data_IF_187851806630
#
_entry.id   IF_187851806630
#
_cell.length_a   1.000
_cell.length_b   1.000
_cell.length_c   1.000
_cell.angle_alpha   90.00
_cell.angle_beta   90.00
_cell.angle_gamma   90.00
#
_symmetry.space_group_name_H-M   'P 1'
#
loop_
_entity.id
_entity.type
_entity.pdbx_description
1 polymer ?
#
# COMPACT_ATOMS: atom_id res chain seq x y z
N UNK A 1 -57.41 55.30 -57.85
CA UNK A 1 -57.39 55.63 -56.48
C UNK A 1 -56.04 54.39 -56.67
N UNK A 2 -54.61 54.50 -57.20
CA UNK A 2 -54.09 53.07 -57.66
C UNK A 2 -52.79 53.61 -57.06
N UNK A 3 -51.93 54.73 -56.07
CA UNK A 3 -50.97 55.27 -55.67
C UNK A 3 -51.18 55.13 -54.19
N UNK A 4 -51.86 54.60 -53.38
CA UNK A 4 -52.25 54.97 -51.86
C UNK A 4 -52.51 53.50 -51.99
N UNK A 5 -52.70 52.45 -52.42
CA UNK A 5 -52.41 51.13 -52.07
C UNK A 5 -51.00 50.54 -51.94
N UNK A 6 -49.68 50.99 -52.84
CA UNK A 6 -48.63 50.77 -53.56
C UNK A 6 -47.63 50.56 -51.64
N UNK A 7 -48.25 52.10 -51.19
CA UNK A 7 -47.35 52.69 -49.81
C UNK A 7 -47.76 51.70 -49.02
N UNK A 8 -49.26 51.27 -48.82
CA UNK A 8 -49.39 50.21 -47.25
C UNK A 8 -48.59 48.49 -47.98
N UNK A 9 -48.87 48.25 -49.14
CA UNK A 9 -47.67 47.25 -49.37
C UNK A 9 -46.51 46.90 -48.96
N UNK A 10 -45.69 48.01 -48.62
CA UNK A 10 -44.41 48.32 -48.68
C UNK A 10 -44.26 48.09 -47.16
N UNK A 11 -45.10 48.99 -46.69
CA UNK A 11 -45.28 49.38 -45.47
C UNK A 11 -45.29 48.07 -44.19
N UNK A 12 -46.41 47.51 -44.91
CA UNK A 12 -46.76 45.95 -44.01
C UNK A 12 -45.66 44.95 -44.57
N UNK A 13 -44.91 45.38 -45.32
CA UNK A 13 -43.78 43.83 -45.81
C UNK A 13 -42.30 44.70 -44.95
N UNK A 14 -42.29 45.75 -44.71
CA UNK A 14 -41.15 46.27 -43.40
C UNK A 14 -41.47 46.23 -42.83
N UNK A 15 -43.23 46.05 -41.94
CA UNK A 15 -43.17 46.12 -40.50
C UNK A 15 -43.11 44.21 -40.50
N UNK A 16 -44.08 43.71 -41.28
CA UNK A 16 -43.58 42.05 -41.30
C UNK A 16 -41.90 41.82 -41.10
N UNK A 17 -41.35 42.76 -42.16
CA UNK A 17 -40.19 42.17 -41.93
C UNK A 17 -39.41 42.72 -40.86
N UNK A 18 -39.56 43.91 -40.49
CA UNK A 18 -38.97 44.01 -38.90
C UNK A 18 -39.49 43.20 -37.62
N UNK A 19 -40.72 42.91 -37.33
CA UNK A 19 -41.00 42.22 -36.77
C UNK A 19 -40.49 40.61 -36.71
N UNK A 20 -40.36 39.83 -38.14
CA UNK A 20 -40.24 38.67 -37.99
C UNK A 20 -38.64 38.89 -37.68
N UNK A 21 -38.21 40.19 -38.05
CA UNK A 21 -36.00 40.67 -37.80
C UNK A 21 -35.91 40.44 -36.14
N UNK A 22 -36.88 41.31 -35.55
CA UNK A 22 -36.72 41.56 -34.43
C UNK A 22 -37.24 40.53 -33.41
N UNK A 23 -38.08 39.59 -33.58
CA UNK A 23 -38.35 38.32 -32.90
C UNK A 23 -37.12 37.07 -33.09
N UNK A 24 -36.59 37.45 -34.35
CA UNK A 24 -35.44 36.29 -34.56
C UNK A 24 -34.27 36.79 -34.25
N UNK A 25 -33.97 37.86 -34.42
CA UNK A 25 -32.91 38.55 -33.44
C UNK A 25 -33.19 38.35 -31.78
N UNK A 26 -34.16 38.73 -31.21
CA UNK A 26 -34.23 38.21 -29.57
C UNK A 26 -34.10 36.66 -29.53
N UNK A 27 -34.74 36.15 -29.79
CA UNK A 27 -35.10 34.60 -30.06
C UNK A 27 -32.93 34.21 -29.95
N UNK A 28 -32.24 34.88 -31.09
CA UNK A 28 -30.98 34.65 -31.35
C UNK A 28 -30.04 35.20 -30.07
N UNK A 29 -30.36 36.08 -29.94
CA UNK A 29 -29.95 36.51 -28.36
C UNK A 29 -30.37 35.78 -27.27
N UNK A 30 -31.02 35.22 -26.94
CA UNK A 30 -31.38 34.40 -26.09
C UNK A 30 -31.03 33.13 -26.27
N UNK A 31 -30.88 32.43 -27.03
CA UNK A 31 -29.95 31.26 -27.69
C UNK A 31 -28.39 31.89 -27.40
N UNK A 32 -28.02 32.95 -27.68
CA UNK A 32 -26.57 32.93 -27.34
C UNK A 32 -26.35 33.04 -26.14
N UNK A 33 -27.19 33.86 -24.97
CA UNK A 33 -26.87 33.86 -23.93
C UNK A 33 -27.48 32.47 -23.20
N UNK A 34 -28.57 31.53 -23.43
CA UNK A 34 -28.34 29.96 -23.10
C UNK A 34 -27.05 29.30 -23.54
N UNK A 35 -26.79 29.60 -24.44
CA UNK A 35 -24.92 28.87 -24.51
C UNK A 35 -23.81 29.19 -23.62
N UNK A 36 -23.87 30.30 -23.65
CA UNK A 36 -23.30 31.13 -22.59
C UNK A 36 -23.12 30.48 -21.71
N UNK A 37 -24.71 30.45 -20.80
CA UNK A 37 -24.56 29.82 -19.63
C UNK A 37 -24.61 28.73 -19.06
N UNK A 38 -24.39 28.08 -20.67
CA UNK A 38 -24.08 25.89 -20.14
C UNK A 38 -21.95 25.99 -20.49
N UNK A 39 -21.91 27.55 -20.66
CA UNK A 39 -20.66 27.75 -20.95
C UNK A 39 -20.08 27.42 -19.08
N UNK A 40 -20.48 28.08 -18.70
CA UNK A 40 -20.44 29.06 -17.08
C UNK A 40 -21.16 27.85 -16.17
N UNK A 41 -22.01 27.00 -16.46
CA UNK A 41 -22.31 25.94 -15.50
C UNK A 41 -21.13 25.09 -16.16
N UNK A 42 -20.74 24.08 -17.22
CA UNK A 42 -19.56 23.33 -17.98
C UNK A 42 -18.63 23.71 -16.71
N UNK A 43 -18.00 25.32 -16.59
CA UNK A 43 -16.62 25.38 -16.24
C UNK A 43 -17.01 24.94 -14.24
N UNK A 44 -18.02 25.41 -13.87
CA UNK A 44 -18.43 24.94 -12.17
C UNK A 44 -18.57 23.66 -12.31
N UNK A 45 -18.79 22.87 -12.98
CA UNK A 45 -18.82 21.38 -12.91
C UNK A 45 -17.70 20.92 -13.13
N UNK A 46 -16.66 21.09 -14.13
CA UNK A 46 -15.39 21.00 -13.89
C UNK A 46 -14.78 21.34 -12.75
N UNK A 47 -14.98 22.62 -12.39
CA UNK A 47 -14.23 22.77 -11.15
C UNK A 47 -14.30 22.11 -9.85
N UNK A 48 -15.87 21.26 -9.52
CA UNK A 48 -16.03 20.54 -8.55
C UNK A 48 -15.65 19.33 -8.94
N UNK A 49 -15.73 18.69 -10.44
CA UNK A 49 -15.24 17.57 -10.67
C UNK A 49 -13.90 17.67 -10.32
N UNK A 50 -12.84 18.43 -10.42
CA UNK A 50 -11.42 18.09 -10.35
C UNK A 50 -11.60 18.75 -8.60
N UNK A 51 -12.57 19.52 -7.83
CA UNK A 51 -12.06 19.44 -6.66
C UNK A 51 -12.42 17.82 -5.55
N UNK A 52 -13.72 17.12 -5.93
CA UNK A 52 -13.43 16.27 -5.61
C UNK A 52 -12.58 15.09 -5.98
N UNK A 53 -12.71 14.87 -7.33
CA UNK A 53 -11.29 13.79 -7.60
C UNK A 53 -10.01 13.91 -6.84
N UNK A 54 -9.15 15.06 -7.08
CA UNK A 54 -8.14 15.54 -5.92
C UNK A 54 -8.40 15.04 -4.63
N UNK A 55 -9.37 15.70 -3.78
CA UNK A 55 -9.87 15.51 -2.53
C UNK A 55 -9.73 13.77 -2.30
N UNK A 56 -10.76 13.02 -3.29
CA UNK A 56 -10.36 11.80 -2.97
C UNK A 56 -9.33 10.98 -2.94
N UNK A 57 -8.13 11.46 -4.15
CA UNK A 57 -7.03 10.91 -4.59
C UNK A 57 -6.05 11.46 -3.24
N UNK A 58 -6.07 12.78 -2.44
CA UNK A 58 -5.40 12.97 -1.82
C UNK A 58 -5.70 11.91 -0.33
N UNK A 59 -7.19 11.66 -0.12
CA UNK A 59 -7.27 10.80 0.99
C UNK A 59 -6.83 9.59 0.70
N UNK A 60 -6.91 8.89 -0.11
CA UNK A 60 -6.35 7.54 -0.74
C UNK A 60 -4.94 7.33 -0.57
N UNK A 61 -4.45 8.57 -1.18
CA UNK A 61 -3.19 8.43 -0.96
C UNK A 61 -2.13 8.55 0.19
N UNK A 62 -3.03 9.69 1.24
CA UNK A 62 -2.64 9.33 2.81
C UNK A 62 -2.95 8.12 3.76
N UNK A 63 -4.07 7.57 3.25
CA UNK A 63 -3.50 6.20 3.75
C UNK A 63 -3.24 5.20 3.32
N UNK A 64 -2.74 5.14 1.72
CA UNK A 64 -1.61 4.49 1.44
C UNK A 64 -0.05 4.82 1.97
N UNK A 65 0.39 6.22 1.74
CA UNK A 65 1.13 6.57 2.82
C UNK A 65 1.48 5.74 4.68
N UNK A 66 0.38 6.15 4.88
CA UNK A 66 0.10 5.94 6.01
C UNK A 66 0.66 4.12 6.77
N UNK A 67 -0.11 3.56 5.49
CA UNK A 67 0.21 2.17 6.00
C UNK A 67 1.82 1.66 5.27
N UNK A 68 2.38 2.21 4.36
CA UNK A 68 3.67 2.10 3.88
C UNK A 68 4.50 2.63 5.18
N UNK A 69 4.16 3.31 5.86
CA UNK A 69 5.32 3.76 7.02
C UNK A 69 4.52 3.13 8.24
N UNK A 70 3.51 2.33 8.94
CA UNK A 70 3.61 1.59 9.24
C UNK A 70 4.14 -0.38 8.97
N UNK A 71 4.12 -0.43 7.67
CA UNK A 71 4.89 -1.63 7.85
C UNK A 71 6.56 -1.71 7.34
N UNK A 72 6.86 -0.24 7.01
CA UNK A 72 8.03 0.03 7.46
C UNK A 72 8.94 -0.18 8.98
N UNK A 73 7.73 0.61 9.78
CA UNK A 73 8.15 0.59 11.20
C UNK A 73 8.17 -1.16 11.39
N UNK A 74 7.41 -1.76 11.23
CA UNK A 74 7.35 -3.20 11.88
C UNK A 74 8.23 -4.29 10.85
N UNK A 75 8.51 -3.52 9.84
CA UNK A 75 9.77 -4.35 9.05
C UNK A 75 11.19 -3.81 9.83
N UNK A 76 11.70 -2.09 10.32
CA UNK A 76 12.59 -2.04 11.33
C UNK A 76 12.80 -3.09 12.38
N UNK A 77 11.69 -3.11 13.19
CA UNK A 77 11.30 -3.88 14.52
C UNK A 77 11.69 -5.30 14.34
N UNK A 78 11.19 -6.06 13.24
CA UNK A 78 11.58 -7.22 13.13
C UNK A 78 13.26 -7.65 12.63
N UNK A 79 13.60 -6.22 11.97
CA UNK A 79 15.27 -6.49 11.52
C UNK A 79 15.78 -6.31 13.18
N UNK A 80 15.23 -5.92 13.90
CA UNK A 80 15.80 -5.41 14.81
C UNK A 80 15.81 -6.30 16.15
N UNK A 81 14.65 -7.42 15.87
CA UNK A 81 14.75 -8.35 17.10
C UNK A 81 15.33 -9.32 16.58
N UNK A 82 15.41 -9.43 15.01
CA UNK A 82 16.62 -10.69 14.39
C UNK A 82 17.78 -10.54 14.65
N UNK A 83 18.51 -9.06 14.25
CA UNK A 83 19.79 -8.84 15.09
C UNK A 83 19.44 -8.83 16.65
N UNK A 84 18.88 -8.81 17.41
CA UNK A 84 18.46 -8.65 19.36
C UNK A 84 18.61 -10.65 19.25
N UNK A 85 18.17 -11.15 19.04
CA UNK A 85 17.85 -12.67 18.27
C UNK A 85 19.05 -13.40 18.71
N UNK A 86 20.03 -12.93 17.56
CA UNK A 86 21.58 -13.33 17.31
C UNK A 86 22.81 -13.00 18.46
N UNK A 87 22.04 -11.78 18.78
CA UNK A 87 23.58 -11.36 19.78
C UNK A 87 22.96 -12.07 21.58
N UNK A 88 21.99 -11.97 21.36
CA UNK A 88 21.57 -13.05 22.50
C UNK A 88 21.70 -14.24 22.65
N UNK A 89 22.00 -14.62 21.27
CA UNK A 89 22.31 -16.44 21.33
C UNK A 89 23.55 -16.23 21.59
N UNK A 90 24.49 -15.65 20.42
CA UNK A 90 25.84 -15.88 20.92
C UNK A 90 26.21 -15.79 22.49
N UNK A 91 25.61 -14.58 23.06
CA UNK A 91 25.73 -14.32 24.76
C UNK A 91 25.35 -15.20 25.55
N UNK A 92 24.47 -16.03 25.61
CA UNK A 92 23.95 -17.34 26.03
C UNK A 92 24.82 -18.30 25.75
N UNK A 93 25.59 -18.66 24.95
CA UNK A 93 26.22 -19.48 24.16
C UNK A 93 27.40 -19.31 25.05
N UNK A 94 28.30 -18.23 24.96
CA UNK A 94 29.10 -18.35 25.19
C UNK A 94 29.51 -18.09 27.35
N UNK A 95 28.35 -17.49 27.80
CA UNK A 95 27.94 -17.71 29.18
C UNK A 95 27.78 -19.31 29.72
N UNK A 96 27.33 -20.09 28.02
CA UNK A 96 26.67 -21.39 28.96
C UNK A 96 27.98 -22.16 28.71
N UNK A 97 28.69 -21.78 28.06
CA UNK A 97 30.20 -22.58 27.74
C UNK A 97 31.25 -22.68 29.17
N UNK A 98 31.10 -21.10 29.56
CA UNK A 98 31.85 -20.54 30.84
C UNK A 98 31.59 -21.30 31.78
N UNK A 99 30.21 -21.56 32.45
CA UNK A 99 29.50 -22.31 33.18
C UNK A 99 30.18 -23.98 33.19
N UNK A 100 29.52 -24.29 31.70
CA UNK A 100 29.92 -25.94 31.53
C UNK A 100 31.15 -26.21 32.18
N UNK A 101 32.23 -25.32 31.55
CA UNK A 101 33.40 -24.92 31.42
C UNK A 101 34.05 -24.95 33.46
N UNK A 102 33.48 -24.40 33.89
CA UNK A 102 33.46 -24.68 35.37
C UNK A 102 33.04 -25.85 36.00
N UNK A 103 31.90 -26.01 35.87
CA UNK A 103 31.03 -27.37 35.99
C UNK A 103 31.99 -29.05 36.05
N UNK A 104 32.83 -28.48 34.74
CA UNK A 104 33.44 -29.53 34.25
C UNK A 104 34.75 -29.78 34.78
N UNK A 105 35.42 -28.29 35.38
CA UNK A 105 36.92 -28.58 35.96
C UNK A 105 36.36 -29.08 37.64
N UNK A 106 35.38 -28.59 38.25
CA UNK A 106 34.88 -29.23 39.64
C UNK A 106 34.44 -30.74 39.43
N UNK A 107 33.71 -31.18 38.38
CA UNK A 107 33.59 -32.17 38.43
C UNK A 107 34.77 -33.23 38.00
N UNK A 108 35.90 -33.08 37.52
CA UNK A 108 37.46 -33.68 37.04
C UNK A 108 37.72 -33.68 38.77
N UNK A 109 37.63 -32.48 39.00
CA UNK A 109 38.57 -32.32 40.73
C UNK A 109 37.78 -33.29 41.61
N UNK A 110 36.40 -33.10 41.46
CA UNK A 110 35.92 -34.33 42.60
C UNK A 110 36.01 -35.77 42.40
N UNK A 111 36.19 -36.19 40.97
CA UNK A 111 36.66 -37.05 40.58
C UNK A 111 38.39 -37.47 40.70
N UNK A 112 38.64 -36.66 41.14
CA UNK A 112 40.12 -36.75 41.23
C UNK A 112 40.60 -36.54 42.70
N UNK A 113 39.87 -36.56 43.65
CA UNK A 113 39.79 -36.31 45.13
C UNK A 113 38.79 -37.76 45.30
N UNK A 114 37.90 -38.36 44.90
CA UNK A 114 37.68 -39.78 45.08
C UNK A 114 38.49 -40.73 45.10
N UNK A 115 39.15 -40.23 43.23
CA UNK A 115 40.45 -41.65 43.22
C UNK A 115 41.54 -41.90 44.19
N UNK A 116 41.64 -40.29 44.60
CA UNK A 116 43.04 -39.87 45.26
C UNK A 116 42.72 -40.62 47.09
N UNK A 117 41.27 -40.31 47.58
CA UNK A 117 40.80 -40.97 48.61
C UNK A 117 40.71 -42.12 48.47
N UNK A 118 40.13 -43.01 47.80
CA UNK A 118 40.30 -44.82 47.45
C UNK A 118 41.85 -44.76 47.15
N UNK A 119 42.72 -44.63 46.86
CA UNK A 119 44.38 -44.90 46.68
C UNK A 119 44.83 -44.45 47.99
N UNK A 120 44.58 -43.32 48.79
CA UNK A 120 44.88 -43.06 50.21
C UNK A 120 44.69 -44.39 51.39
N UNK A 121 43.50 -44.74 50.88
CA UNK A 121 42.75 -45.77 51.86
C UNK A 121 43.20 -47.22 51.20
N UNK A 122 43.38 -47.46 50.35
CA UNK A 122 44.31 -48.37 49.68
C UNK A 122 45.65 -48.69 50.40
N UNK A 123 46.44 -47.78 50.45
CA UNK A 123 47.47 -47.69 51.04
C UNK A 123 48.03 -47.88 51.95
N UNK A 124 46.81 -47.46 53.08
CA UNK A 124 47.25 -47.62 54.68
C UNK A 124 46.19 -49.14 55.12
N UNK A 125 46.19 -49.88 53.88
CA UNK A 125 45.82 -50.59 54.61
C UNK A 125 46.50 -52.25 54.52
N UNK A 126 47.63 -52.20 53.66
CA UNK A 126 48.89 -53.75 54.27
C UNK A 126 48.05 -54.68 52.88
N UNK A 127 49.61 -55.04 53.20
CA UNK A 127 49.58 -56.29 51.60
C UNK A 127 48.28 -57.29 51.22
N UNK A 128 47.07 -57.41 52.33
CA UNK A 128 46.53 -58.46 52.02
C UNK A 128 44.43 -57.41 51.51
N UNK A 129 44.60 -56.61 51.75
CA UNK A 129 43.81 -55.54 50.96
C UNK A 129 44.32 -54.93 49.57
N UNK A 130 45.33 -54.93 48.74
CA UNK A 130 45.85 -54.65 48.13
C UNK A 130 44.73 -55.14 46.59
N UNK A 131 44.23 -56.54 46.63
CA UNK A 131 43.13 -56.57 45.65
C UNK A 131 42.18 -55.94 45.72
N UNK A 132 41.35 -55.67 47.04
CA UNK A 132 40.05 -55.01 47.49
C UNK A 132 40.54 -53.19 47.17
N UNK A 133 41.62 -52.86 47.21
CA UNK A 133 42.20 -51.67 46.96
C UNK A 133 41.90 -51.16 45.27
N UNK A 134 42.71 -52.03 44.64
CA UNK A 134 42.79 -51.73 43.27
C UNK A 134 41.46 -51.85 42.96
N UNK A 135 40.79 -52.88 43.03
CA UNK A 135 39.13 -53.01 42.80
C UNK A 135 38.70 -51.59 43.01
N UNK A 136 38.41 -50.98 43.90
CA UNK A 136 37.73 -49.85 44.66
C UNK A 136 38.37 -48.90 43.89
N UNK A 137 39.86 -48.49 43.69
CA UNK A 137 40.23 -47.42 42.60
C UNK A 137 39.72 -47.88 41.39
N UNK A 138 39.71 -49.05 40.69
CA UNK A 138 38.55 -49.11 39.31
C UNK A 138 37.37 -48.53 39.41
N UNK A 139 36.69 -48.97 40.00
CA UNK A 139 35.47 -48.60 40.35
C UNK A 139 35.09 -47.20 40.14
N UNK A 140 36.23 -46.25 41.28
CA UNK A 140 36.14 -45.05 41.32
C UNK A 140 36.72 -44.27 39.95
N UNK A 141 37.53 -45.18 39.00
CA UNK A 141 37.49 -44.61 37.88
C UNK A 141 36.70 -44.58 36.92
N UNK A 142 36.28 -45.49 36.72
CA UNK A 142 35.05 -46.24 36.08
C UNK A 142 33.58 -45.18 36.16
N UNK A 143 33.61 -45.22 37.39
CA UNK A 143 32.10 -44.44 38.17
C UNK A 143 32.62 -42.66 37.62
N UNK A 144 33.99 -42.50 37.62
CA UNK A 144 34.43 -40.77 37.57
C UNK A 144 34.29 -40.73 35.97
N UNK A 145 34.89 -41.56 35.03
CA UNK A 145 34.92 -41.50 33.44
C UNK A 145 32.91 -41.18 32.63
N UNK A 146 32.48 -42.48 33.36
CA UNK A 146 30.71 -42.10 33.18
C UNK A 146 30.76 -40.85 33.85
N UNK A 147 30.79 -40.39 35.09
CA UNK A 147 29.98 -39.28 35.40
C UNK A 147 30.73 -37.76 34.26
N UNK A 148 31.86 -37.85 33.60
CA UNK A 148 32.24 -37.25 32.77
C UNK A 148 31.94 -37.38 31.45
N UNK A 149 31.72 -38.67 30.91
CA UNK A 149 30.76 -38.68 30.02
C UNK A 149 29.33 -38.36 29.56
N UNK A 150 28.72 -38.92 30.83
CA UNK A 150 27.17 -38.26 31.08
C UNK A 150 27.14 -36.46 30.87
N UNK A 151 28.01 -36.05 31.21
CA UNK A 151 28.21 -34.49 31.33
C UNK A 151 28.55 -33.86 30.15
N UNK A 152 29.35 -34.40 29.45
CA UNK A 152 30.08 -34.21 28.19
C UNK A 152 28.73 -33.99 27.28
N UNK A 153 28.02 -35.44 26.95
CA UNK A 153 26.31 -34.99 26.59
C UNK A 153 25.54 -34.22 27.09
N UNK A 154 25.47 -34.21 28.35
CA UNK A 154 24.34 -32.95 28.82
C UNK A 154 24.65 -31.75 27.97
N UNK A 155 25.86 -31.48 28.38
CA UNK A 155 26.28 -29.96 28.11
C UNK A 155 26.63 -29.95 26.18
N UNK A 156 26.57 -30.92 25.63
CA UNK A 156 26.17 -30.71 24.03
C UNK A 156 24.60 -30.79 23.88
N UNK A 157 23.85 -31.59 24.67
CA UNK A 157 22.46 -31.55 23.95
C UNK A 157 22.03 -30.10 24.47
N UNK A 158 22.73 -29.14 25.60
CA UNK A 158 22.47 -28.19 26.35
C UNK A 158 22.84 -27.03 25.09
N UNK A 159 23.64 -26.89 24.43
CA UNK A 159 24.63 -26.11 23.66
C UNK A 159 23.70 -26.31 22.26
N UNK A 160 22.90 -27.16 22.10
CA UNK A 160 22.42 -27.28 20.86
C UNK A 160 20.77 -27.18 20.89
N UNK A 161 20.07 -26.91 21.83
CA UNK A 161 19.27 -26.59 22.45
C UNK A 161 19.18 -24.90 22.24
N UNK A 162 20.28 -24.44 22.70
CA UNK A 162 20.17 -23.11 22.36
C UNK A 162 20.57 -22.28 21.01
N UNK A 163 21.26 -23.34 20.70
CA UNK A 163 21.56 -22.84 18.56
C UNK A 163 19.95 -22.63 18.56
N UNK A 164 19.49 -24.07 18.45
CA UNK A 164 18.07 -24.74 17.46
C UNK A 164 17.12 -23.39 18.52
N UNK A 165 16.59 -22.83 19.28
CA UNK A 165 16.08 -21.69 19.56
C UNK A 165 16.14 -20.16 18.90
N UNK A 166 17.77 -20.36 18.59
CA UNK A 166 17.96 -19.01 18.27
C UNK A 166 18.09 -18.97 16.70
N UNK A 167 18.07 -20.61 15.99
CA UNK A 167 17.74 -20.72 14.80
C UNK A 167 16.07 -20.74 14.28
N UNK A 168 15.43 -21.12 15.13
CA UNK A 168 13.94 -20.81 14.78
C UNK A 168 13.45 -19.46 15.30
N UNK A 169 14.40 -18.56 16.11
CA UNK A 169 13.88 -17.51 15.90
C UNK A 169 13.99 -16.46 14.63
N UNK A 170 15.20 -16.91 14.32
CA UNK A 170 16.33 -16.32 12.75
C UNK A 170 15.40 -16.05 11.95
N UNK A 171 15.29 -17.80 11.55
CA UNK A 171 14.39 -18.49 10.69
C UNK A 171 12.66 -17.52 10.35
N UNK A 172 12.01 -17.43 11.87
CA UNK A 172 10.80 -16.60 12.01
C UNK A 172 11.08 -15.15 11.16
N UNK A 173 11.82 -14.50 11.95
CA UNK A 173 12.25 -12.89 11.75
C UNK A 173 12.05 -13.43 10.06
N UNK A 174 12.84 -14.07 9.54
CA UNK A 174 13.38 -13.88 8.24
C UNK A 174 11.83 -13.82 7.42
N UNK A 175 11.21 -15.14 7.53
CA UNK A 175 9.78 -15.39 7.26
C UNK A 175 8.97 -13.98 7.32
N UNK A 176 9.20 -13.22 8.43
CA UNK A 176 8.21 -11.79 8.53
C UNK A 176 9.03 -10.69 7.72
N UNK A 177 10.30 -11.05 7.50
CA UNK A 177 11.07 -10.02 6.59
C UNK A 177 10.39 -10.08 5.36
N UNK A 178 10.60 -11.12 4.97
CA UNK A 178 10.03 -11.76 3.55
C UNK A 178 8.65 -11.06 3.14
N UNK A 179 7.64 -11.24 4.40
CA UNK A 179 5.91 -10.51 4.05
C UNK A 179 6.22 -9.27 3.94
N UNK A 180 6.92 -8.38 5.03
CA UNK A 180 6.90 -7.13 5.12
C UNK A 180 7.29 -6.77 3.42
N UNK A 181 8.81 -7.20 3.12
CA UNK A 181 9.12 -6.71 1.56
C UNK A 181 8.36 -6.86 0.70
N UNK A 182 7.56 -8.26 0.87
CA UNK A 182 6.29 -7.76 -0.12
C UNK A 182 4.92 -7.37 -0.11
N UNK A 183 4.59 -7.31 1.33
CA UNK A 183 3.75 -5.91 1.44
C UNK A 183 3.92 -5.01 1.08
N UNK A 184 5.64 -4.54 0.86
CA UNK A 184 5.92 -3.00 0.77
C UNK A 184 5.94 -2.83 -0.86
N UNK A 185 5.84 -4.01 -1.33
CA UNK A 185 5.93 -3.57 -3.12
C UNK A 185 4.24 -3.52 -3.38
N UNK A 186 3.91 -4.58 -3.02
CA UNK A 186 2.42 -4.21 -3.34
C UNK A 186 1.63 -3.00 -2.94
N UNK A 187 2.14 -2.59 -2.18
CA UNK A 187 1.41 -0.93 -1.32
C UNK A 187 2.21 0.38 -2.61
N UNK A 188 3.52 -0.15 -2.64
CA UNK A 188 3.99 0.86 -3.25
C UNK A 188 3.47 0.95 -4.99
N UNK A 189 3.12 -0.54 -5.38
CA UNK A 189 2.77 -0.64 -6.79
C UNK A 189 1.16 -0.22 -7.10
N UNK A 190 0.33 -0.38 -5.51
CA UNK A 190 -1.09 0.73 -4.93
C UNK A 190 -0.94 1.99 -5.57
N UNK A 191 -0.04 2.90 -4.82
CA UNK A 191 0.48 4.09 -4.93
C UNK A 191 0.64 4.83 -6.14
N UNK A 192 1.30 4.08 -7.31
CA UNK A 192 1.68 4.15 -8.71
C UNK A 192 0.56 3.82 -9.24
N UNK A 193 -0.76 2.69 -9.58
CA UNK A 193 -1.43 2.87 -9.71
C UNK A 193 -2.70 3.78 -9.99
N UNK A 194 -2.65 4.23 -8.39
CA UNK A 194 -3.41 5.09 -7.67
C UNK A 194 -3.22 6.77 -8.45
N UNK A 195 -1.98 6.92 -8.88
CA UNK A 195 -1.61 8.29 -9.73
C UNK A 195 -2.30 8.39 -11.00
N UNK A 196 -1.59 7.09 -11.55
CA UNK A 196 -1.80 6.71 -12.90
C UNK A 196 -3.44 6.65 -13.44
N UNK A 197 -4.26 6.45 -12.47
CA UNK A 197 -5.55 6.03 -12.10
C UNK A 197 -6.32 7.75 -12.18
N UNK A 198 -5.57 8.56 -11.27
CA UNK A 198 -6.15 10.34 -11.31
C UNK A 198 -5.85 10.83 -11.98
N UNK A 199 -4.84 10.34 -12.72
CA UNK A 199 -4.42 11.03 -13.89
C UNK A 199 -5.00 11.10 -15.00
N UNK A 200 -5.21 9.52 -15.75
CA UNK A 200 -6.21 9.34 -16.42
C UNK A 200 -7.89 9.80 -16.43
N UNK A 201 -8.21 9.90 -15.30
CA UNK A 201 -9.65 10.33 -14.91
C UNK A 201 -10.04 12.01 -15.36
N UNK A 202 -8.62 12.41 -14.64
CA UNK A 202 -7.76 14.06 -15.31
C UNK A 202 -8.00 14.43 -16.57
N UNK A 203 -7.61 13.63 -17.14
CA UNK A 203 -7.17 13.89 -19.05
C UNK A 203 -8.66 13.18 -19.61
N UNK A 204 -9.18 12.39 -19.55
CA UNK A 204 -10.85 12.21 -19.75
C UNK A 204 -11.55 13.03 -19.95
N UNK A 205 -11.34 13.54 -18.50
CA UNK A 205 -12.98 14.94 -18.12
C UNK A 205 -12.66 15.93 -18.83
N UNK A 206 -10.79 16.12 -18.90
CA UNK A 206 -10.27 17.06 -19.46
C UNK A 206 -10.80 17.35 -20.99
N UNK A 207 -10.91 15.95 -21.82
CA UNK A 207 -11.00 16.17 -23.35
C UNK A 207 -12.69 16.19 -22.83
N UNK A 208 -13.32 15.63 -22.50
CA UNK A 208 -14.69 15.58 -22.55
C UNK A 208 -14.94 17.18 -22.39
N UNK A 209 -14.79 18.11 -21.45
CA UNK A 209 -15.18 19.29 -20.97
C UNK A 209 -14.70 19.79 -22.31
N UNK A 210 -13.27 19.89 -23.05
CA UNK A 210 -13.00 20.86 -23.88
C UNK A 210 -13.69 19.96 -25.66
N UNK A 211 -14.05 19.33 -25.80
CA UNK A 211 -15.14 18.89 -26.97
C UNK A 211 -16.42 19.02 -26.43
N UNK A 212 -17.19 19.33 -25.15
CA UNK A 212 -18.85 20.45 -25.23
C UNK A 212 -17.99 21.43 -25.23
N UNK A 213 -17.26 21.72 -24.96
CA UNK A 213 -16.95 23.66 -25.08
C UNK A 213 -17.05 24.05 -26.40
N UNK A 214 -15.90 23.40 -27.40
CA UNK A 214 -15.90 23.34 -28.27
C UNK A 214 -17.40 23.52 -29.33
N UNK A 215 -18.35 21.99 -28.76
CA UNK A 215 -19.07 22.51 -29.32
C UNK A 215 -20.24 23.38 -29.21
N UNK A 216 -20.30 23.99 -27.94
CA UNK A 216 -20.83 25.05 -27.49
C UNK A 216 -20.28 26.28 -27.98
N UNK A 217 -19.51 26.76 -28.34
CA UNK A 217 -18.63 27.79 -29.26
C UNK A 217 -18.96 27.91 -30.78
N UNK A 218 -18.93 26.99 -30.92
CA UNK A 218 -19.57 26.18 -32.73
C UNK A 218 -21.03 26.57 -32.60
N UNK A 219 -21.83 26.33 -31.95
CA UNK A 219 -23.24 26.90 -32.28
C UNK A 219 -23.20 28.22 -31.95
N UNK A 220 -22.42 28.91 -30.73
CA UNK A 220 -22.68 31.08 -30.17
C UNK A 220 -22.36 31.16 -31.87
N UNK A 221 -21.18 30.64 -32.60
CA UNK A 221 -20.45 30.97 -33.59
C UNK A 221 -21.86 31.27 -35.12
N UNK A 222 -22.02 30.30 -34.88
CA UNK A 222 -23.10 29.43 -36.08
C UNK A 222 -24.04 30.76 -36.09
N UNK A 223 -24.84 31.06 -34.62
CA UNK A 223 -25.82 32.13 -34.56
C UNK A 223 -25.30 33.55 -34.42
N UNK A 224 -23.86 34.17 -34.65
CA UNK A 224 -22.98 35.02 -34.29
C UNK A 224 -22.86 35.74 -36.21
N UNK A 225 -22.32 34.51 -36.53
CA UNK A 225 -22.03 34.64 -38.24
C UNK A 225 -23.34 35.03 -39.18
N UNK A 226 -24.66 34.55 -38.79
CA UNK A 226 -25.91 34.90 -39.49
C UNK A 226 -26.35 33.70 -40.28
N UNK A 227 -25.30 32.53 -40.34
CA UNK A 227 -25.68 30.95 -41.00
C UNK A 227 -26.59 30.40 -40.67
N UNK A 228 -27.83 31.23 -39.51
CA UNK A 228 -29.28 30.53 -38.83
C UNK A 228 -30.12 30.95 -39.95
N UNK A 229 -30.12 31.90 -40.91
CA UNK A 229 -30.83 32.52 -41.97
C UNK A 229 -30.80 31.95 -43.17
N UNK A 230 -29.79 31.14 -43.43
CA UNK A 230 -30.16 30.13 -44.69
C UNK A 230 -30.60 28.51 -44.10
N UNK A 231 -30.67 28.66 -43.15
CA UNK A 231 -31.55 27.23 -42.00
C UNK A 231 -32.70 27.38 -41.80
N UNK A 232 -33.20 28.78 -41.36
CA UNK A 232 -34.97 28.75 -41.10
C UNK A 232 -35.67 28.68 -42.77
N UNK A 233 -34.93 28.86 -43.44
CA UNK A 233 -35.96 28.09 -45.01
C UNK A 233 -35.78 26.56 -44.55
N UNK A 234 -35.57 26.01 -43.76
CA UNK A 234 -35.36 24.29 -43.80
C UNK A 234 -35.39 23.72 -42.89
N UNK A 235 -35.77 24.56 -41.48
CA UNK A 235 -35.83 23.68 -40.25
C UNK A 235 -37.31 24.23 -39.22
N UNK A 236 -38.53 23.67 -40.14
CA UNK A 236 -39.73 23.46 -38.78
C UNK A 236 -39.60 21.93 -39.05
N UNK A 237 -39.03 20.99 -38.27
CA UNK A 237 -39.60 19.84 -37.75
C UNK A 237 -38.08 19.25 -37.68
N UNK A 238 -38.10 18.46 -36.31
CA UNK A 238 -36.62 17.87 -36.03
C UNK A 238 -35.95 18.66 -34.35
N UNK A 239 -36.90 19.05 -33.45
CA UNK A 239 -36.61 19.46 -32.24
C UNK A 239 -36.96 19.28 -31.27
N UNK A 240 -37.19 18.24 -31.23
CA UNK A 240 -38.49 17.12 -29.99
C UNK A 240 -37.42 16.30 -28.83
N UNK A 241 -37.11 15.31 -29.88
CA UNK A 241 -36.20 13.98 -29.97
C UNK A 241 -34.66 13.88 -29.09
N UNK A 242 -33.99 14.87 -29.74
CA UNK A 242 -32.52 14.20 -28.62
C UNK A 242 -32.56 14.44 -27.43
N UNK A 243 -33.14 15.02 -26.30
CA UNK A 243 -33.30 15.29 -25.30
C UNK A 243 -34.56 14.47 -24.11
N UNK A 244 -34.38 13.03 -24.52
CA UNK A 244 -35.06 11.96 -24.47
C UNK A 244 -33.86 11.29 -23.46
N UNK A 245 -33.87 11.76 -22.33
CA UNK A 245 -33.17 11.20 -20.81
C UNK A 245 -32.52 9.92 -21.24
N UNK A 246 -30.92 10.49 -20.79
CA UNK A 246 -30.17 9.32 -20.47
C UNK A 246 -29.78 9.72 -18.94
N UNK A 247 -30.37 9.84 -17.65
CA UNK A 247 -30.01 9.99 -16.22
C UNK A 247 -28.51 9.72 -16.09
N UNK A 248 -28.22 10.21 -15.44
CA UNK A 248 -26.58 10.14 -14.83
C UNK A 248 -26.62 8.51 -13.82
N UNK A 249 -26.61 7.63 -14.28
CA UNK A 249 -26.40 6.39 -14.04
C UNK A 249 -25.01 6.94 -12.91
N UNK A 250 -25.41 7.71 -11.41
CA UNK A 250 -24.12 6.73 -10.36
C UNK A 250 -24.58 5.65 -9.85
N UNK A 251 -23.40 4.91 -10.52
CA UNK A 251 -23.59 3.48 -9.79
C UNK A 251 -22.05 3.47 -8.98
N UNK A 252 -22.05 3.44 -7.62
CA UNK A 252 -21.17 3.04 -6.82
C UNK A 252 -19.89 2.60 -7.39
N UNK A 253 -18.98 3.05 -7.82
CA UNK A 253 -17.24 2.18 -7.49
C UNK A 253 -16.89 2.89 -6.45
#
# INVERSE_FOLDING_TARGET
>A
GGLIMLGWALAIGAVKGAFNWYTSNEKRKDSIADYEDQLTSLNIDNDVFKSNLKMSHDETLTTLSQNLEANSMEMENAQENQKSSLASGSKVSSESSKLMNIEYASLLDSVKQNTGTAIASASNSGFRMAASANNLKKIAQKDGTQAISKFKIQSDLQNYQSYENVRQSYENYNDQLEGYQFEKTVLSEKVETENENYKTKLENNTLQINNKKSYINSQIKDLEDGSWLTHLGGVIGLGSDMFSSSAPYWEEI
#
